data_IF_830103546671
#
_entry.id   IF_830103546671
#
_cell.length_a   1.000
_cell.length_b   1.000
_cell.length_c   1.000
_cell.angle_alpha   90.00
_cell.angle_beta   90.00
_cell.angle_gamma   90.00
#
_symmetry.space_group_name_H-M   'P 1'
#
loop_
_entity.id
_entity.type
_entity.pdbx_description
1 polymer ?
#
# COMPACT_ATOMS: atom_id res chain seq x y z
N UNK A 1 -28.95 37.29 -19.04
CA UNK A 1 -28.09 37.33 -17.52
C UNK A 1 -28.68 36.26 -16.68
N UNK A 2 -28.07 34.92 -16.94
CA UNK A 2 -28.95 33.63 -16.18
C UNK A 2 -27.40 33.39 -15.52
N UNK A 3 -28.26 33.45 -14.11
CA UNK A 3 -27.28 32.98 -12.65
C UNK A 3 -27.40 31.53 -12.40
N UNK A 4 -25.86 30.75 -12.99
CA UNK A 4 -25.76 29.35 -12.48
C UNK A 4 -26.30 29.31 -11.31
N UNK A 5 -26.97 28.34 -10.96
CA UNK A 5 -27.39 28.37 -9.21
C UNK A 5 -26.59 27.16 -9.67
N UNK A 6 -25.02 26.74 -8.41
CA UNK A 6 -24.74 25.98 -8.14
C UNK A 6 -25.29 25.43 -6.77
N UNK A 7 -25.27 23.72 -7.37
CA UNK A 7 -26.01 22.92 -6.34
C UNK A 7 -25.15 22.79 -5.17
N UNK A 8 -25.55 23.17 -4.08
CA UNK A 8 -25.31 23.13 -2.38
C UNK A 8 -25.64 21.35 -2.56
N UNK A 9 -24.97 20.50 -2.87
CA UNK A 9 -24.63 18.86 -2.45
C UNK A 9 -24.84 18.96 -1.19
N UNK A 10 -25.44 18.64 -0.55
CA UNK A 10 -26.45 18.97 1.09
C UNK A 10 -25.59 17.54 2.07
N UNK A 11 -24.72 17.69 2.72
CA UNK A 11 -23.84 17.68 3.43
C UNK A 11 -25.08 17.28 4.54
N UNK A 12 -25.87 15.71 4.93
CA UNK A 12 -26.74 15.36 5.81
C UNK A 12 -26.10 14.31 6.43
N UNK A 13 -25.74 15.56 7.89
CA UNK A 13 -25.70 14.91 8.94
C UNK A 13 -26.57 14.21 9.93
N UNK A 14 -27.23 12.85 9.05
CA UNK A 14 -28.23 12.56 9.97
C UNK A 14 -27.50 11.07 10.03
N UNK A 15 -27.66 10.51 11.19
CA UNK A 15 -27.13 8.70 11.16
C UNK A 15 -27.26 8.30 10.37
N UNK A 16 -26.35 8.34 9.26
CA UNK A 16 -25.96 7.28 8.15
C UNK A 16 -26.07 5.69 8.36
N UNK A 17 -27.29 4.99 8.24
CA UNK A 17 -27.52 4.05 7.70
C UNK A 17 -27.15 3.59 6.12
N UNK A 18 -25.88 2.54 6.80
CA UNK A 18 -25.56 2.20 5.64
C UNK A 18 -26.44 1.32 4.36
N UNK A 19 -26.82 2.05 3.35
CA UNK A 19 -27.68 1.29 2.17
C UNK A 19 -27.45 -0.29 1.76
N UNK A 20 -28.13 -1.11 1.73
CA UNK A 20 -28.53 -2.84 1.44
C UNK A 20 -26.70 -2.68 0.63
N UNK A 21 -27.14 -1.83 -0.83
CA UNK A 21 -26.28 -1.81 -1.62
C UNK A 21 -24.48 -1.47 -1.59
N UNK A 22 -24.27 -0.63 -0.18
CA UNK A 22 -23.17 -0.81 0.01
C UNK A 22 -22.73 -2.14 0.85
N UNK A 23 -23.87 -2.55 1.80
CA UNK A 23 -22.91 -3.73 2.52
C UNK A 23 -22.49 -4.96 1.41
N UNK A 24 -23.38 -4.82 0.29
CA UNK A 24 -23.01 -5.81 -0.52
C UNK A 24 -21.65 -5.76 -1.25
N UNK A 25 -21.86 -4.66 -1.74
CA UNK A 25 -20.19 -4.04 -2.10
C UNK A 25 -19.03 -4.81 -1.01
N UNK A 26 -19.20 -4.37 -0.08
CA UNK A 26 -18.19 -4.31 1.28
C UNK A 26 -17.97 -5.93 1.64
N UNK A 27 -19.11 -7.41 1.14
CA UNK A 27 -19.22 -8.30 1.24
C UNK A 27 -18.09 -9.00 -0.13
N UNK A 28 -18.55 -8.34 -1.44
CA UNK A 28 -18.10 -8.80 -2.66
C UNK A 28 -16.28 -8.18 -2.31
N UNK A 29 -15.98 -7.06 -1.76
CA UNK A 29 -14.60 -6.71 -1.45
C UNK A 29 -13.91 -7.49 -0.22
N UNK A 30 -14.84 -8.27 0.47
CA UNK A 30 -14.37 -8.96 1.57
C UNK A 30 -14.08 -10.38 0.98
N UNK A 31 -14.78 -11.24 0.05
CA UNK A 31 -14.69 -12.04 -0.74
C UNK A 31 -13.45 -12.13 -1.54
N UNK A 32 -13.16 -11.02 -2.34
CA UNK A 32 -12.09 -10.52 -2.93
C UNK A 32 -10.83 -10.32 -2.27
N UNK A 33 -10.52 -10.31 -1.20
CA UNK A 33 -9.93 -10.27 0.02
C UNK A 33 -9.71 -11.91 0.60
N UNK A 34 -10.57 -12.43 0.46
CA UNK A 34 -10.27 -13.92 1.20
C UNK A 34 -10.77 -13.69 2.75
N UNK A 35 -11.64 -12.82 3.12
CA UNK A 35 -12.37 -12.58 4.65
C UNK A 35 -13.39 -13.09 4.74
N UNK A 36 -13.02 -13.74 5.75
CA UNK A 36 -15.06 -14.75 6.09
C UNK A 36 -14.67 -14.62 7.55
N UNK A 37 -16.45 -14.26 7.67
CA UNK A 37 -16.63 -13.60 9.50
C UNK A 37 -16.28 -15.01 9.94
N UNK A 38 -15.74 -15.76 9.92
CA UNK A 38 -15.45 -17.40 11.01
C UNK A 38 -13.94 -16.53 11.43
N UNK A 39 -13.08 -16.02 10.16
CA UNK A 39 -11.79 -15.87 10.57
C UNK A 39 -11.75 -14.31 11.49
N UNK A 40 -12.77 -13.69 11.52
CA UNK A 40 -13.10 -11.99 12.30
C UNK A 40 -13.26 -12.62 13.35
N UNK A 41 -12.83 -11.85 15.02
CA UNK A 41 -12.74 -11.22 15.77
C UNK A 41 -12.92 -10.22 16.41
N UNK A 42 -14.28 -9.91 16.71
CA UNK A 42 -15.16 -8.60 16.61
C UNK A 42 -15.14 -7.88 18.02
N UNK A 43 -14.53 -7.03 18.53
CA UNK A 43 -14.82 -6.79 19.92
C UNK A 43 -15.10 -4.39 20.22
N UNK A 44 -16.12 -4.29 21.39
CA UNK A 44 -16.11 -2.78 21.03
C UNK A 44 -15.90 -2.23 22.41
N UNK A 45 -15.11 -1.31 21.75
CA UNK A 45 -14.78 -0.65 22.75
C UNK A 45 -15.28 1.13 22.36
N UNK A 46 -15.06 1.87 24.11
CA UNK A 46 -15.32 3.10 24.13
C UNK A 46 -14.39 3.86 23.23
N UNK A 47 -15.40 4.98 22.66
CA UNK A 47 -14.94 6.19 21.74
C UNK A 47 -13.73 6.95 22.74
N UNK A 48 -12.91 6.95 22.06
CA UNK A 48 -11.46 8.13 22.89
C UNK A 48 -10.93 9.27 22.12
N UNK A 49 -11.13 10.41 22.87
CA UNK A 49 -10.90 11.92 22.27
C UNK A 49 -12.11 12.78 23.04
N UNK A 50 -11.54 14.24 22.19
CA UNK A 50 -12.50 15.32 22.56
C UNK A 50 -14.33 15.05 21.88
N UNK A 51 -15.02 14.67 23.26
CA UNK A 51 -16.45 14.10 22.46
C UNK A 51 -17.03 14.24 23.90
N UNK A 52 -18.40 14.82 23.56
CA UNK A 52 -19.51 14.73 24.12
C UNK A 52 -19.53 13.76 25.02
N UNK A 53 -20.83 13.93 26.31
CA UNK A 53 -20.62 12.54 27.01
C UNK A 53 -21.26 11.12 26.78
N UNK A 54 -22.11 11.27 25.78
CA UNK A 54 -22.44 10.52 24.71
C UNK A 54 -21.00 9.57 24.10
N UNK A 55 -20.29 10.01 23.59
CA UNK A 55 -19.03 9.37 23.08
C UNK A 55 -18.11 8.54 24.40
N UNK A 56 -17.84 9.09 24.89
CA UNK A 56 -17.18 8.47 26.51
C UNK A 56 -17.72 7.58 27.12
N UNK A 57 -19.60 7.66 26.83
CA UNK A 57 -19.96 6.28 27.71
C UNK A 57 -20.57 5.20 26.74
N UNK A 58 -20.59 5.39 25.52
CA UNK A 58 -21.25 4.33 24.77
C UNK A 58 -19.80 3.91 23.70
N UNK A 59 -19.90 2.47 23.69
CA UNK A 59 -19.11 1.28 23.31
C UNK A 59 -19.65 1.35 21.33
N UNK A 60 -19.60 2.42 20.79
CA UNK A 60 -19.32 2.75 19.50
C UNK A 60 -18.35 2.29 18.06
N UNK A 61 -17.13 1.89 19.08
CA UNK A 61 -16.39 1.93 18.48
C UNK A 61 -16.22 0.57 18.13
N UNK A 62 -15.77 0.19 16.76
CA UNK A 62 -15.56 -1.06 16.35
C UNK A 62 -13.85 -1.82 16.53
N UNK A 63 -13.69 -2.77 17.19
CA UNK A 63 -11.92 -3.03 16.15
C UNK A 63 -12.48 -4.77 16.11
N UNK A 64 -12.12 -4.61 14.86
CA UNK A 64 -11.91 -6.06 14.54
C UNK A 64 -10.39 -6.25 14.11
N UNK A 65 -10.54 -7.84 14.51
CA UNK A 65 -9.20 -8.77 14.15
C UNK A 65 -9.01 -9.90 13.49
N UNK A 66 -8.22 -9.99 12.30
CA UNK A 66 -8.66 -10.97 11.31
C UNK A 66 -7.26 -12.42 11.85
N UNK A 67 -7.68 -13.34 12.09
CA UNK A 67 -6.89 -14.57 12.34
C UNK A 67 -5.59 -15.05 11.33
N UNK A 68 -5.78 -14.86 10.34
CA UNK A 68 -5.33 -15.42 9.15
C UNK A 68 -3.90 -14.93 8.83
N UNK A 69 -4.41 -13.00 9.26
CA UNK A 69 -3.49 -12.30 8.53
C UNK A 69 -2.49 -11.95 9.51
N UNK A 70 -3.04 -11.38 10.58
CA UNK A 70 -2.69 -11.14 11.81
C UNK A 70 -3.06 -9.74 11.93
N UNK A 71 -4.04 -9.43 11.14
CA UNK A 71 -4.18 -7.70 10.88
C UNK A 71 -5.45 -7.27 11.35
N UNK A 72 -5.52 -6.07 12.27
CA UNK A 72 -6.53 -5.88 13.15
C UNK A 72 -6.67 -4.23 12.55
N UNK A 73 -8.50 -3.75 12.54
CA UNK A 73 -8.42 -2.10 12.20
C UNK A 73 -9.44 -2.15 13.58
N UNK A 74 -9.54 -0.35 13.32
CA UNK A 74 -10.43 -0.22 14.33
C UNK A 74 -11.13 0.82 14.08
N UNK A 75 -12.58 0.87 13.77
CA UNK A 75 -13.33 2.29 13.32
C UNK A 75 -14.02 2.57 14.17
N UNK A 76 -14.30 4.17 14.32
CA UNK A 76 -15.69 4.81 15.37
C UNK A 76 -15.79 6.26 14.44
N UNK A 77 -16.17 6.28 12.99
CA UNK A 77 -16.35 7.14 12.10
C UNK A 77 -17.59 7.94 12.64
N UNK A 78 -18.89 6.86 12.92
CA UNK A 78 -19.85 7.29 12.75
C UNK A 78 -20.60 7.10 14.18
N UNK A 79 -21.66 7.58 14.35
CA UNK A 79 -22.16 7.41 15.70
C UNK A 79 -22.63 6.24 16.20
N UNK A 80 -23.44 5.27 14.86
CA UNK A 80 -23.55 3.81 14.48
C UNK A 80 -23.17 3.05 14.89
N UNK A 81 -23.03 2.03 15.69
CA UNK A 81 -22.11 1.04 15.64
C UNK A 81 -22.29 -0.02 14.64
N UNK A 82 -23.74 -0.32 14.24
CA UNK A 82 -23.84 -0.88 12.77
C UNK A 82 -23.24 -0.70 12.01
N UNK A 83 -22.82 0.28 11.31
CA UNK A 83 -22.23 1.37 10.38
C UNK A 83 -20.98 1.29 10.51
N UNK A 84 -20.69 1.43 11.72
CA UNK A 84 -19.21 1.06 12.09
C UNK A 84 -18.32 -0.44 11.96
N UNK A 85 -19.26 -1.47 12.27
CA UNK A 85 -19.20 -2.47 11.75
C UNK A 85 -18.78 -2.66 10.47
N UNK A 86 -19.70 -2.19 9.41
CA UNK A 86 -19.83 -2.99 8.04
C UNK A 86 -18.47 -1.59 7.21
N UNK A 87 -18.00 -0.63 8.21
CA UNK A 87 -16.62 0.29 8.22
C UNK A 87 -15.74 -0.83 8.33
N UNK A 88 -15.46 -1.02 9.26
CA UNK A 88 -14.17 -2.08 10.11
C UNK A 88 -14.17 -2.87 8.97
N UNK A 89 -15.41 -3.80 8.16
CA UNK A 89 -14.93 -4.57 7.47
C UNK A 89 -14.40 -4.45 5.74
N UNK A 90 -14.98 -3.53 5.44
CA UNK A 90 -14.47 -2.58 4.47
C UNK A 90 -13.14 -2.40 4.44
N UNK A 91 -12.59 -1.59 5.49
CA UNK A 91 -10.91 -0.89 5.93
C UNK A 91 -9.93 -2.29 6.35
N UNK A 92 -10.46 -3.14 6.49
CA UNK A 92 -9.84 -4.31 6.72
C UNK A 92 -9.31 -5.47 5.85
N UNK A 93 -10.46 -5.59 4.70
CA UNK A 93 -10.60 -5.72 3.06
C UNK A 93 -9.58 -5.18 2.52
N UNK A 94 -9.75 -3.73 2.60
CA UNK A 94 -8.60 -2.89 1.79
C UNK A 94 -7.30 -3.08 1.73
N UNK A 95 -7.05 -3.25 3.65
CA UNK A 95 -5.80 -2.82 4.15
C UNK A 95 -5.19 -4.70 3.44
N UNK A 96 -5.65 -5.77 3.92
CA UNK A 96 -5.01 -7.03 3.09
C UNK A 96 -5.33 -7.48 1.73
N UNK A 97 -5.66 -6.34 0.57
CA UNK A 97 -6.01 -6.19 -0.50
C UNK A 97 -4.56 -5.54 -0.78
N UNK A 98 -4.37 -4.27 0.02
CA UNK A 98 -3.00 -3.16 -0.68
C UNK A 98 -1.94 -4.19 -0.15
N UNK A 99 -1.93 -4.69 0.97
CA UNK A 99 -0.92 -5.83 1.42
C UNK A 99 -0.30 -6.55 0.41
N UNK A 100 -1.43 -7.26 -0.19
CA UNK A 100 -0.68 -8.40 -1.15
C UNK A 100 -0.50 -8.00 -2.20
N UNK A 101 -1.23 -6.49 -2.61
CA UNK A 101 -0.82 -5.99 -3.88
C UNK A 101 1.06 -5.37 -3.71
N UNK A 102 0.97 -5.13 -2.74
CA UNK A 102 2.61 -4.46 -2.11
C UNK A 102 3.33 -5.87 -2.47
N UNK A 103 3.43 -7.22 -2.03
CA UNK A 103 3.52 -8.23 -1.95
C UNK A 103 4.32 -8.79 -3.05
N UNK A 104 3.37 -8.74 -3.94
CA UNK A 104 3.31 -9.21 -5.65
C UNK A 104 3.95 -8.29 -6.85
N UNK A 105 4.34 -6.72 -5.96
CA UNK A 105 4.89 -5.74 -6.52
C UNK A 105 6.19 -5.91 -6.57
N UNK A 106 6.32 -6.36 -5.20
CA UNK A 106 7.92 -6.04 -4.18
C UNK A 106 8.53 -7.79 -4.60
N UNK A 107 7.68 -8.67 -5.11
CA UNK A 107 8.30 -10.16 -5.59
C UNK A 107 8.53 -10.05 -6.94
N UNK A 108 7.96 -9.01 -8.00
CA UNK A 108 8.31 -9.21 -9.06
C UNK A 108 9.41 -7.87 -9.18
N UNK A 109 9.36 -7.04 -8.68
CA UNK A 109 10.92 -6.14 -8.39
C UNK A 109 12.35 -7.04 -7.88
N UNK A 110 11.95 -7.96 -7.25
CA UNK A 110 13.20 -8.74 -7.00
C UNK A 110 13.13 -9.82 -8.41
N UNK A 111 12.12 -10.27 -8.56
CA UNK A 111 13.17 -11.20 -9.74
C UNK A 111 13.46 -10.41 -11.00
N UNK A 112 12.65 -9.53 -11.04
CA UNK A 112 13.46 -8.09 -12.49
C UNK A 112 14.94 -8.17 -12.24
N UNK A 113 15.39 -7.35 -10.48
CA UNK A 113 16.49 -7.42 -10.41
C UNK A 113 17.86 -8.72 -10.46
N UNK A 114 17.32 -9.55 -9.94
CA UNK A 114 17.47 -11.01 -10.54
C UNK A 114 18.08 -11.13 -12.10
N UNK A 115 16.98 -11.20 -12.86
CA UNK A 115 16.85 -11.05 -14.30
C UNK A 115 18.39 -10.20 -14.80
N UNK A 116 18.00 -8.71 -14.51
CA UNK A 116 19.01 -7.41 -14.83
C UNK A 116 20.01 -8.28 -14.65
N UNK A 117 20.72 -8.56 -13.39
CA UNK A 117 21.69 -8.77 -12.58
C UNK A 117 22.37 -10.45 -13.49
N UNK A 118 21.69 -11.23 -13.51
CA UNK A 118 22.17 -12.22 -14.64
C UNK A 118 22.29 -11.75 -16.59
N UNK A 119 21.51 -11.21 -16.59
CA UNK A 119 21.71 -10.69 -18.09
C UNK A 119 23.19 -10.30 -18.85
N UNK A 120 23.78 -10.94 -19.54
CA UNK A 120 25.23 -11.21 -19.92
C UNK A 120 25.21 -10.04 -20.82
N UNK A 121 26.20 -9.31 -20.50
CA UNK A 121 26.30 -8.10 -21.40
C UNK A 121 26.73 -8.72 -22.93
N UNK A 122 26.18 -7.17 -23.92
CA UNK A 122 26.01 -7.73 -25.18
C UNK A 122 27.48 -7.56 -26.03
N UNK A 123 27.92 -8.32 -26.58
CA UNK A 123 29.22 -7.90 -27.71
C UNK A 123 29.70 -6.42 -27.72
N UNK A 124 28.59 -5.99 -28.10
CA UNK A 124 29.33 -4.35 -28.62
C UNK A 124 29.31 -3.52 -27.13
N UNK A 125 28.53 -4.10 -26.29
CA UNK A 125 29.45 -3.41 -24.86
C UNK A 125 30.66 -4.08 -24.34
N UNK A 126 30.60 -5.16 -24.72
CA UNK A 126 32.36 -5.84 -24.07
C UNK A 126 33.34 -5.34 -24.65
N UNK A 127 33.07 -5.00 -26.20
CA UNK A 127 34.15 -4.51 -26.73
C UNK A 127 34.54 -2.99 -26.56
N UNK A 128 33.65 -2.45 -26.33
CA UNK A 128 33.59 -1.26 -25.93
C UNK A 128 34.61 -1.06 -24.29
N UNK A 129 34.14 -1.70 -23.36
CA UNK A 129 34.62 -1.72 -22.09
C UNK A 129 36.40 -2.18 -22.60
N UNK A 130 36.93 -2.86 -23.23
CA UNK A 130 37.61 -3.63 -23.30
C UNK A 130 38.79 -2.27 -24.38
N UNK A 131 37.89 -1.32 -25.23
CA UNK A 131 39.06 -0.38 -26.01
C UNK A 131 38.89 0.39 -25.22
N UNK A 132 37.85 0.82 -23.72
CA UNK A 132 38.30 2.11 -23.09
C UNK A 132 39.10 1.67 -22.34
N UNK A 133 39.65 0.10 -21.69
CA UNK A 133 40.24 -0.43 -20.74
C UNK A 133 41.59 -0.49 -21.57
N UNK A 134 42.00 -0.63 -22.92
CA UNK A 134 43.01 -0.63 -23.58
C UNK A 134 43.50 1.15 -23.73
N UNK A 135 42.50 1.78 -24.19
CA UNK A 135 42.82 3.04 -23.98
C UNK A 135 43.33 3.74 -22.55
N UNK A 136 43.01 3.67 -21.57
CA UNK A 136 43.84 3.63 -20.34
C UNK A 136 44.51 3.36 -20.25
N UNK A 137 45.23 1.97 -20.04
CA UNK A 137 46.43 1.24 -20.79
C UNK A 137 47.63 2.01 -21.75
N UNK A 138 47.25 2.25 -22.52
CA UNK A 138 48.15 2.93 -23.26
C UNK A 138 48.37 4.70 -22.56
N UNK A 139 47.57 5.38 -22.05
CA UNK A 139 48.03 6.55 -21.33
C UNK A 139 48.84 6.25 -19.99
N UNK A 140 48.58 4.91 -19.11
CA UNK A 140 48.91 4.49 -17.79
C UNK A 140 50.83 4.16 -18.94
N UNK A 141 50.73 3.69 -19.86
CA UNK A 141 52.39 3.22 -20.44
C UNK A 141 53.07 5.16 -20.62
N UNK A 142 52.14 5.71 -21.64
CA UNK A 142 53.00 7.12 -21.77
C UNK A 142 53.65 7.64 -20.97
N UNK A 143 52.87 7.59 -19.82
CA UNK A 143 53.08 8.38 -18.44
C UNK A 143 54.45 7.59 -17.34
N UNK A 144 54.63 6.17 -17.87
CA UNK A 144 55.66 5.17 -17.24
C UNK A 144 57.33 6.43 -17.39
N UNK A 145 57.81 6.82 -16.28
CA UNK A 145 58.83 7.53 -16.39
C UNK A 145 59.57 6.48 -16.78
N UNK A 146 60.77 6.90 -18.43
CA UNK A 146 61.80 6.46 -19.14
C UNK A 146 62.79 6.35 -17.89
N UNK A 147 63.40 5.11 -17.70
CA UNK A 147 64.68 4.90 -17.01
C UNK A 147 65.90 5.42 -17.66
N UNK A 148 66.16 6.28 -16.98
CA UNK A 148 67.28 7.24 -17.71
C UNK A 148 68.75 6.52 -17.94
N UNK A 149 68.84 5.07 -17.60
CA UNK A 149 70.21 3.91 -17.57
C UNK A 149 69.95 3.03 -18.75
N UNK A 150 69.37 3.18 -19.90
CA UNK A 150 69.28 2.09 -21.15
C UNK A 150 69.96 2.77 -22.60
N UNK A 151 71.11 2.81 -22.17
CA UNK A 151 71.75 3.28 -23.41
C UNK A 151 72.42 1.49 -23.27
#
# INVERSE_FOLDING_TARGET
MAREEAGEEGREKGGEVISPETIERIRELMQEASVFEEDLDESFILGGGPGGQKTNKTSNVVRLFHGPSALSVRCGETRSRETNRWLARRMLAELILERERGRKTAARMAAEKVRRQKRRRSRRQKQRMLDEKHARSEVKKSRRKVDPGAE
#
